data_IF_956790792708
#
_entry.id   IF_956790792708
#
_cell.length_a   1.000
_cell.length_b   1.000
_cell.length_c   1.000
_cell.angle_alpha   90.00
_cell.angle_beta   90.00
_cell.angle_gamma   90.00
#
_symmetry.space_group_name_H-M   'P 1'
#
loop_
_entity.id
_entity.type
_entity.pdbx_description
1 polymer ?
#
# COMPACT_ATOMS: atom_id res chain seq x y z
N UNK A 1 35.02 -19.60 19.73
CA UNK A 1 34.92 -19.35 18.06
C UNK A 1 33.65 -20.74 17.40
N UNK A 2 32.89 -20.35 16.62
CA UNK A 2 32.37 -19.50 15.87
C UNK A 2 31.37 -19.11 15.40
N UNK A 3 31.13 -17.98 15.38
CA UNK A 3 29.32 -17.27 15.17
C UNK A 3 28.19 -18.46 14.39
N UNK A 4 27.31 -18.58 15.04
CA UNK A 4 26.38 -19.02 14.54
C UNK A 4 25.20 -17.59 14.60
N UNK A 5 25.66 -16.57 14.01
CA UNK A 5 25.02 -15.28 14.07
C UNK A 5 24.73 -15.27 12.57
N UNK A 6 23.55 -15.94 12.08
CA UNK A 6 22.86 -16.19 10.90
C UNK A 6 21.48 -14.97 10.61
N UNK A 7 21.04 -15.30 9.46
CA UNK A 7 20.08 -14.37 9.12
C UNK A 7 19.10 -13.62 9.31
N UNK A 8 18.40 -14.87 10.44
CA UNK A 8 17.46 -15.40 11.01
C UNK A 8 17.19 -13.86 12.27
N UNK A 9 18.52 -13.51 12.63
CA UNK A 9 18.60 -12.23 13.37
C UNK A 9 18.89 -11.08 12.59
N UNK A 10 18.95 -10.71 12.11
CA UNK A 10 18.64 -9.87 10.79
C UNK A 10 16.95 -9.31 10.69
N UNK A 11 16.52 -10.74 9.97
CA UNK A 11 15.49 -10.71 9.71
C UNK A 11 14.33 -10.36 11.01
N UNK A 12 14.55 -11.11 12.07
CA UNK A 12 13.98 -10.81 12.90
C UNK A 12 13.90 -9.12 13.70
N UNK A 13 15.56 -8.76 13.44
CA UNK A 13 15.51 -7.25 13.82
C UNK A 13 14.91 -6.41 12.60
N UNK A 14 14.90 -6.52 11.53
CA UNK A 14 14.37 -5.84 10.49
C UNK A 14 12.50 -6.02 10.39
N UNK A 15 12.01 -6.62 11.17
CA UNK A 15 10.56 -7.30 11.64
C UNK A 15 10.10 -5.94 13.21
N UNK A 16 11.31 -5.94 13.63
CA UNK A 16 11.45 -5.55 14.93
C UNK A 16 10.99 -3.90 14.79
N UNK A 17 12.25 -3.63 13.95
CA UNK A 17 11.87 -2.30 13.17
C UNK A 17 11.15 -1.52 13.05
N UNK A 18 10.55 -2.30 11.70
CA UNK A 18 9.12 -2.24 10.68
C UNK A 18 7.99 -2.28 12.02
N UNK A 19 7.48 -2.97 13.18
CA UNK A 19 6.63 -3.30 13.90
C UNK A 19 6.69 -1.81 14.59
N UNK A 20 8.14 -1.18 14.94
CA UNK A 20 8.18 0.23 15.24
C UNK A 20 7.68 1.35 14.93
N UNK A 21 8.21 1.07 13.37
CA UNK A 21 7.99 2.23 12.14
C UNK A 21 6.67 2.47 12.25
N UNK A 22 5.68 1.02 12.25
CA UNK A 22 4.03 0.87 11.98
C UNK A 22 3.99 1.27 10.66
N UNK A 23 4.35 0.74 9.62
CA UNK A 23 5.11 0.40 7.99
C UNK A 23 3.91 -0.38 7.83
N UNK A 24 2.79 -1.18 8.40
CA UNK A 24 2.03 -1.82 7.97
C UNK A 24 2.36 -3.55 6.89
N UNK A 25 1.67 -3.61 6.29
CA UNK A 25 1.88 -4.78 4.93
C UNK A 25 2.53 -3.85 3.96
N UNK A 26 3.71 -4.87 3.26
CA UNK A 26 4.57 -3.95 1.92
C UNK A 26 3.65 -4.62 0.92
N UNK A 27 3.18 -3.74 -0.05
CA UNK A 27 2.51 -3.73 -1.42
C UNK A 27 3.35 -3.74 -2.59
N UNK A 28 3.05 -4.51 -3.67
CA UNK A 28 3.97 -4.51 -4.69
C UNK A 28 3.39 -3.20 -5.74
N UNK A 29 4.94 -3.00 -6.14
CA UNK A 29 4.98 -1.77 -6.83
C UNK A 29 5.13 -2.51 -8.06
N UNK A 30 4.13 -2.43 -9.21
CA UNK A 30 4.22 -2.87 -10.65
C UNK A 30 3.96 -4.29 -10.63
N UNK A 31 4.75 -4.88 -11.56
CA UNK A 31 4.24 -6.16 -11.92
C UNK A 31 4.97 -7.30 -11.08
N UNK A 32 5.11 -8.34 -11.66
CA UNK A 32 5.39 -9.63 -10.64
C UNK A 32 7.27 -9.33 -11.11
N UNK A 33 7.54 -8.49 -11.70
CA UNK A 33 9.48 -8.64 -12.29
C UNK A 33 10.56 -7.56 -11.92
N UNK A 34 9.19 -6.87 -11.58
CA UNK A 34 9.82 -5.00 -10.67
C UNK A 34 10.25 -5.34 -9.85
N UNK A 35 10.02 -6.30 -8.46
CA UNK A 35 10.42 -6.63 -7.47
C UNK A 35 10.69 -5.27 -6.01
N UNK A 36 9.28 -4.36 -6.36
CA UNK A 36 9.57 -2.88 -5.83
C UNK A 36 8.32 -3.30 -5.00
N UNK A 37 8.88 -2.57 -3.50
CA UNK A 37 7.20 -2.60 -2.61
C UNK A 37 7.41 -1.30 -2.25
N UNK A 38 5.91 -0.79 -1.65
CA UNK A 38 5.61 0.33 -1.10
C UNK A 38 5.35 -0.39 0.30
N UNK A 39 5.25 0.54 1.73
CA UNK A 39 5.15 0.61 2.83
C UNK A 39 3.75 1.22 2.59
N UNK A 40 2.46 0.53 3.61
CA UNK A 40 1.32 0.56 2.88
C UNK A 40 0.55 1.54 3.86
N UNK A 41 1.84 2.18 4.65
CA UNK A 41 1.46 3.26 5.16
C UNK A 41 2.12 4.46 4.42
N UNK A 42 3.00 4.26 3.96
CA UNK A 42 3.66 5.19 2.79
C UNK A 42 2.54 5.72 1.59
N UNK A 43 2.03 4.34 0.96
CA UNK A 43 1.26 4.80 0.06
C UNK A 43 -0.09 5.53 0.86
N UNK A 44 -0.74 4.84 1.57
CA UNK A 44 -1.64 5.96 2.04
C UNK A 44 -1.64 7.58 2.37
N UNK A 45 -0.24 7.76 2.35
CA UNK A 45 0.09 9.48 2.72
C UNK A 45 0.17 9.86 1.32
N UNK A 46 0.69 9.30 0.32
CA UNK A 46 0.54 9.76 -0.97
C UNK A 46 -0.71 9.95 -1.75
N UNK A 47 -1.47 8.93 -1.67
CA UNK A 47 -3.16 8.82 -2.20
C UNK A 47 -4.17 9.67 -1.11
N UNK A 48 -3.59 9.80 -0.01
CA UNK A 48 -4.20 11.13 1.16
C UNK A 48 -3.82 12.39 0.46
N UNK A 49 -2.51 13.00 -0.16
CA UNK A 49 -2.06 13.87 -0.70
C UNK A 49 -3.10 14.26 -2.04
N UNK A 50 -2.91 13.19 -3.50
CA UNK A 50 -3.59 13.10 -4.20
C UNK A 50 -5.46 13.71 -4.05
N UNK A 51 -5.68 13.15 -2.86
CA UNK A 51 -6.81 13.92 -2.42
C UNK A 51 -7.30 14.84 -2.32
N UNK A 52 -6.30 15.90 -2.15
CA UNK A 52 -6.24 17.06 -1.27
C UNK A 52 -7.35 18.11 -2.20
N UNK A 53 -6.24 17.57 -3.49
CA UNK A 53 -7.50 18.57 -4.69
C UNK A 53 -8.43 18.53 -4.88
N UNK A 54 -9.27 17.04 -4.38
CA UNK A 54 -9.86 17.16 -4.97
C UNK A 54 -11.15 17.50 -4.67
N UNK A 55 -11.33 18.22 -2.88
CA UNK A 55 -12.15 18.87 -2.03
C UNK A 55 -12.79 17.58 -1.56
N UNK A 56 -12.68 16.18 -1.41
CA UNK A 56 -12.61 15.79 -0.68
C UNK A 56 -12.47 15.56 0.76
N UNK A 57 -13.39 15.58 1.77
CA UNK A 57 -12.76 14.93 2.93
C UNK A 57 -12.61 13.74 2.80
N UNK A 58 -11.24 12.90 3.12
CA UNK A 58 -10.89 11.87 3.00
C UNK A 58 -10.85 10.67 4.29
N UNK A 59 -11.80 10.01 4.67
CA UNK A 59 -12.09 8.77 5.87
C UNK A 59 -10.84 7.84 5.99
N UNK A 60 -11.85 6.64 6.30
CA UNK A 60 -10.94 5.51 5.83
C UNK A 60 -10.24 5.28 4.57
N UNK A 61 -9.07 4.70 4.48
CA UNK A 61 -8.40 4.18 3.45
C UNK A 61 -8.22 2.70 3.47
N UNK A 62 -8.12 1.87 2.44
CA UNK A 62 -7.83 0.59 2.28
C UNK A 62 -7.57 0.38 1.16
N UNK A 63 -5.73 -0.24 1.00
CA UNK A 63 -5.40 -0.71 -0.27
C UNK A 63 -5.07 -2.46 0.31
N UNK A 64 -6.40 -3.10 -0.65
CA UNK A 64 -5.94 -4.88 -0.63
C UNK A 64 -5.92 -5.08 -2.35
N UNK A 65 -5.57 -6.61 -2.38
CA UNK A 65 -5.18 -7.03 -3.34
C UNK A 65 -7.06 -7.42 -4.18
N UNK A 66 -6.97 -7.38 -5.50
CA UNK A 66 -7.84 -7.71 -6.52
C UNK A 66 -8.03 -9.56 -6.21
N UNK A 67 -8.99 -9.80 -5.54
CA UNK A 67 -9.39 -11.46 -5.66
C UNK A 67 -8.13 -12.13 -5.43
N UNK A 68 -8.81 -13.47 -6.53
CA UNK A 68 -8.17 -14.22 -6.53
C UNK A 68 -7.04 -14.90 -7.86
N UNK A 69 -6.15 -13.35 -8.43
CA UNK A 69 -5.94 -13.25 -9.59
C UNK A 69 -4.93 -13.95 -9.30
N UNK A 70 -4.20 -14.68 -10.50
CA UNK A 70 -3.25 -15.72 -10.47
C UNK A 70 -2.29 -15.07 -9.96
N UNK A 71 -1.74 -15.55 -8.90
CA UNK A 71 -0.94 -14.34 -8.06
C UNK A 71 0.67 -14.94 -9.05
N UNK A 72 1.17 -14.54 -9.62
CA UNK A 72 2.25 -14.96 -10.86
C UNK A 72 3.62 -14.74 -9.79
N UNK A 73 3.75 -16.05 -9.32
CA UNK A 73 4.94 -16.19 -8.20
C UNK A 73 6.34 -15.00 -8.52
N UNK A 74 6.44 -13.75 -7.57
CA UNK A 74 7.48 -12.93 -7.72
C UNK A 74 9.11 -13.28 -8.38
N UNK A 75 9.38 -12.78 -9.21
CA UNK A 75 10.89 -13.02 -9.97
C UNK A 75 11.91 -13.04 -8.66
N UNK A 76 11.61 -11.67 -7.73
CA UNK A 76 12.33 -11.81 -6.81
C UNK A 76 11.55 -12.16 -5.40
N UNK A 77 12.06 -12.94 -4.32
CA UNK A 77 11.71 -13.52 -3.41
C UNK A 77 11.02 -11.50 -2.82
N UNK A 78 9.42 -11.80 -2.31
CA UNK A 78 9.28 -10.92 -1.26
C UNK A 78 9.79 -10.90 -0.05
N UNK A 79 10.35 -8.96 0.63
CA UNK A 79 10.52 -8.92 2.20
C UNK A 79 9.26 -9.70 3.10
N UNK A 80 9.54 -10.15 4.07
CA UNK A 80 8.62 -10.97 4.53
C UNK A 80 7.12 -9.45 5.38
N UNK A 81 6.38 -10.39 5.45
CA UNK A 81 4.82 -9.72 5.15
C UNK A 81 4.31 -9.07 3.75
N UNK A 82 4.93 -9.05 2.69
CA UNK A 82 4.27 -8.51 1.14
C UNK A 82 3.64 -9.26 1.23
N UNK A 83 2.60 -8.18 0.84
CA UNK A 83 1.56 -8.90 -0.35
C UNK A 83 2.29 -9.47 -1.90
N UNK A 84 1.44 -10.91 -2.12
CA UNK A 84 1.71 -11.38 -3.19
C UNK A 84 1.80 -10.18 -4.56
N UNK A 85 2.80 -10.34 -5.48
CA UNK A 85 2.35 -9.48 -6.43
C UNK A 85 1.03 -9.53 -7.50
N UNK A 86 0.02 -8.38 -8.06
CA UNK A 86 -0.74 -8.48 -8.18
C UNK A 86 -1.48 -6.99 -8.15
N UNK A 87 -3.10 -7.43 -9.09
CA UNK A 87 -3.86 -5.97 -8.97
C UNK A 87 -4.25 -5.55 -7.34
N UNK A 88 -3.97 -4.16 -7.42
CA UNK A 88 -4.75 -3.89 -6.14
C UNK A 88 -5.47 -2.63 -6.13
N UNK A 89 -6.50 -2.60 -4.96
CA UNK A 89 -7.67 -2.37 -5.17
C UNK A 89 -7.85 -1.17 -4.07
N UNK A 90 -7.93 -0.05 -4.18
CA UNK A 90 -7.99 0.92 -3.29
C UNK A 90 -9.52 1.29 -2.89
N UNK A 91 -9.67 1.16 -1.46
CA UNK A 91 -11.42 1.27 -1.08
C UNK A 91 -10.83 2.72 -0.11
N UNK A 92 -11.79 3.55 -0.64
CA UNK A 92 -11.86 5.37 0.33
C UNK A 92 -13.42 5.61 0.89
N UNK A 93 -13.10 6.02 1.88
CA UNK A 93 -15.01 6.44 2.62
C UNK A 93 -14.49 7.72 2.13
N UNK A 94 -14.90 8.98 1.71
CA UNK A 94 -15.23 9.99 1.53
C UNK A 94 -16.35 10.90 2.20
N UNK A 95 -16.61 12.55 2.43
CA UNK A 95 -17.46 13.55 2.24
C UNK A 95 -17.21 14.74 1.72
N UNK A 96 -18.23 14.88 0.74
CA UNK A 96 -18.41 16.12 0.02
C UNK A 96 -18.74 16.93 0.60
N UNK A 97 -18.00 18.31 0.51
CA UNK A 97 -18.59 19.98 1.17
C UNK A 97 -19.99 20.55 0.80
N UNK A 98 -20.91 21.37 1.02
CA UNK A 98 -21.68 22.21 0.35
C UNK A 98 -21.51 23.27 -0.83
N UNK A 99 -19.92 23.30 -1.22
CA UNK A 99 -19.53 24.14 -2.60
C UNK A 99 -18.91 22.57 -3.47
N UNK A 100 -19.16 21.74 -2.79
CA UNK A 100 -18.85 20.32 -4.48
C UNK A 100 -20.03 19.46 -4.47
N UNK A 101 -20.61 19.15 -5.18
CA UNK A 101 -21.42 18.02 -5.58
C UNK A 101 -20.54 16.94 -5.18
N UNK A 102 -21.58 15.99 -4.52
CA UNK A 102 -21.23 14.54 -4.23
C UNK A 102 -20.31 13.89 -5.57
N UNK A 103 -21.36 13.91 -6.99
CA UNK A 103 -21.01 13.05 -8.13
C UNK A 103 -19.71 13.38 -8.32
N UNK A 104 -19.40 14.95 -8.22
CA UNK A 104 -18.43 15.84 -9.10
C UNK A 104 -16.98 15.59 -7.79
N UNK A 105 -17.59 15.66 -6.54
CA UNK A 105 -16.49 15.28 -5.86
C UNK A 105 -15.88 13.46 -6.10
N UNK A 106 -17.01 12.84 -6.02
CA UNK A 106 -16.41 11.49 -6.42
C UNK A 106 -15.86 11.00 -7.63
N UNK A 107 -15.89 12.12 -9.06
CA UNK A 107 -15.05 11.81 -10.42
C UNK A 107 -13.72 12.67 -9.75
N UNK A 108 -13.50 13.10 -9.42
CA UNK A 108 -12.19 13.94 -9.29
C UNK A 108 -11.49 13.19 -7.81
N UNK A 109 -12.13 12.57 -7.34
CA UNK A 109 -10.70 11.65 -6.30
C UNK A 109 -10.71 10.47 -7.36
N UNK A 110 -11.85 10.12 -8.07
CA UNK A 110 -11.39 8.62 -8.63
C UNK A 110 -10.65 8.89 -9.49
N UNK A 111 -10.50 10.09 -11.06
CA UNK A 111 -9.23 10.54 -11.63
C UNK A 111 -7.86 10.61 -10.97
N UNK A 112 -7.85 11.06 -9.11
CA UNK A 112 -6.87 11.72 -8.68
C UNK A 112 -5.93 10.56 -8.15
N UNK A 113 -6.65 9.24 -7.86
CA UNK A 113 -6.42 8.07 -7.53
C UNK A 113 -6.13 7.25 -8.36
N UNK A 114 -6.40 6.99 -10.05
CA UNK A 114 -5.98 6.12 -10.93
C UNK A 114 -4.90 6.48 -11.63
#
# INVERSE_FOLDING_TARGET
>A
MTTADGPHRADGWTTAVRQKLGLGRLLPLGGPGDGAWIAERAAAAVLRQAAVETGAVLGRLRIARTGEDDARTPVVPGPPSALPPGPLRIEAGFASTARHPLPATAHALRVALL
#
